data_IF_222637540929
#
_entry.id   IF_222637540929
#
_cell.length_a   1.000
_cell.length_b   1.000
_cell.length_c   1.000
_cell.angle_alpha   90.00
_cell.angle_beta   90.00
_cell.angle_gamma   90.00
#
_symmetry.space_group_name_H-M   'P 1'
#
loop_
_entity.id
_entity.type
_entity.pdbx_description
1 polymer ?
#
# COMPACT_ATOMS: atom_id res chain seq x y z
N UNK A 1 40.86 16.52 -24.62
CA UNK A 1 39.20 16.36 -24.26
C UNK A 1 38.89 16.14 -22.86
N UNK A 2 38.65 16.59 -21.56
CA UNK A 2 38.50 15.76 -20.52
C UNK A 2 37.08 15.18 -20.27
N UNK A 3 37.11 13.74 -20.21
CA UNK A 3 36.30 12.97 -19.92
C UNK A 3 35.83 13.67 -18.12
N UNK A 4 34.78 14.41 -18.07
CA UNK A 4 33.98 14.65 -16.51
C UNK A 4 33.03 13.58 -16.61
N UNK A 5 34.19 12.66 -15.92
CA UNK A 5 33.43 11.46 -15.09
C UNK A 5 32.38 11.68 -13.97
N UNK A 6 30.68 12.10 -14.56
CA UNK A 6 30.27 12.47 -13.47
C UNK A 6 29.83 11.26 -12.56
N UNK A 7 30.36 11.69 -11.58
CA UNK A 7 30.84 10.83 -10.27
C UNK A 7 29.22 10.36 -9.69
N UNK A 8 28.35 9.64 -10.05
CA UNK A 8 27.34 9.60 -9.92
C UNK A 8 27.01 9.28 -8.41
N UNK A 9 26.54 10.35 -8.05
CA UNK A 9 26.25 10.50 -6.45
C UNK A 9 24.97 9.32 -6.17
N UNK A 10 25.47 7.86 -5.60
CA UNK A 10 24.77 6.75 -5.50
C UNK A 10 24.41 7.50 -3.89
N UNK A 11 23.00 7.31 -3.90
CA UNK A 11 21.92 7.91 -2.27
C UNK A 11 21.63 8.86 -2.04
N UNK A 12 21.96 10.11 -3.23
CA UNK A 12 21.24 11.16 -3.06
C UNK A 12 19.57 11.17 -2.66
N UNK A 13 18.79 10.19 -2.70
CA UNK A 13 17.50 10.15 -2.56
C UNK A 13 17.65 9.49 -0.88
N UNK A 14 18.56 9.31 -0.23
CA UNK A 14 18.35 8.62 0.93
C UNK A 14 17.90 10.12 2.20
N UNK A 15 16.69 10.01 2.73
CA UNK A 15 16.02 10.18 3.98
C UNK A 15 17.19 9.87 5.05
N UNK A 16 16.80 10.98 5.88
CA UNK A 16 17.04 10.71 7.49
C UNK A 16 17.02 9.31 8.44
N UNK A 17 17.38 8.73 8.72
CA UNK A 17 16.41 7.86 9.68
C UNK A 17 15.58 8.38 10.42
N UNK A 18 15.67 9.00 11.34
CA UNK A 18 14.46 9.99 11.76
C UNK A 18 13.52 10.96 11.70
N UNK A 19 13.84 11.37 10.28
CA UNK A 19 12.74 12.31 9.07
C UNK A 19 11.46 12.25 9.34
N UNK A 20 10.80 10.40 9.69
CA UNK A 20 9.62 10.43 10.20
C UNK A 20 8.93 10.92 11.08
N UNK A 21 9.79 11.41 12.34
CA UNK A 21 9.38 11.87 13.69
C UNK A 21 9.74 12.91 13.91
N UNK A 22 9.60 14.11 12.10
CA UNK A 22 9.61 15.01 12.88
C UNK A 22 8.31 15.93 12.74
N UNK A 23 8.00 16.78 13.55
CA UNK A 23 6.74 17.41 13.70
C UNK A 23 5.58 18.06 12.59
N UNK A 24 6.44 17.78 11.45
CA UNK A 24 5.69 17.92 10.27
C UNK A 24 5.03 16.93 9.65
N UNK A 25 6.35 15.87 9.28
CA UNK A 25 5.57 14.09 9.29
C UNK A 25 4.93 13.58 9.73
N UNK A 26 5.09 14.08 11.24
CA UNK A 26 4.04 13.36 11.96
C UNK A 26 2.43 13.85 11.46
N UNK A 27 2.53 14.61 11.70
CA UNK A 27 0.98 15.73 11.48
C UNK A 27 0.85 15.72 10.73
N UNK A 28 1.52 15.06 9.02
CA UNK A 28 0.98 15.12 7.65
C UNK A 28 0.36 13.61 7.91
N UNK A 29 0.98 12.72 9.12
CA UNK A 29 0.64 11.06 8.99
C UNK A 29 -0.62 10.93 9.66
N UNK A 30 -0.73 12.12 10.79
CA UNK A 30 -1.86 12.18 11.55
C UNK A 30 -3.13 12.56 10.83
N UNK A 31 -2.81 13.58 9.92
CA UNK A 31 -3.95 14.13 9.06
C UNK A 31 -4.66 13.30 8.53
N UNK A 32 -3.28 12.26 7.46
CA UNK A 32 -3.87 11.41 6.48
C UNK A 32 -4.71 9.94 6.66
N UNK A 33 -4.61 10.15 8.38
CA UNK A 33 -4.74 8.83 8.76
C UNK A 33 -6.42 8.96 9.04
N UNK A 34 -6.70 10.14 9.81
CA UNK A 34 -7.94 10.79 9.63
C UNK A 34 -8.99 11.01 8.77
N UNK A 35 -7.86 11.52 7.29
CA UNK A 35 -8.56 12.02 6.30
C UNK A 35 -9.21 10.02 5.68
N UNK A 36 -8.31 9.23 5.68
CA UNK A 36 -8.56 7.97 5.08
C UNK A 36 -9.61 7.54 5.84
N UNK A 37 -9.79 7.29 7.38
CA UNK A 37 -11.12 6.87 7.80
C UNK A 37 -11.79 7.51 7.69
N UNK A 38 -12.19 9.06 7.26
CA UNK A 38 -13.42 9.62 7.28
C UNK A 38 -13.90 9.12 5.76
N UNK A 39 -12.67 9.18 4.68
CA UNK A 39 -13.03 8.27 3.55
C UNK A 39 -13.86 7.12 3.42
N UNK A 40 -13.46 6.37 4.46
CA UNK A 40 -14.17 4.90 4.50
C UNK A 40 -15.26 5.31 5.14
N UNK A 41 -15.77 5.83 6.03
CA UNK A 41 -17.00 6.12 6.28
C UNK A 41 -17.73 7.28 5.61
N UNK A 42 -17.16 7.62 4.74
CA UNK A 42 -18.29 8.09 3.94
C UNK A 42 -18.57 7.91 3.01
N UNK A 43 -17.72 6.60 2.02
CA UNK A 43 -17.95 5.62 1.43
C UNK A 43 -19.19 4.58 2.12
N UNK A 44 -18.54 4.19 3.32
CA UNK A 44 -20.38 3.50 4.13
C UNK A 44 -21.17 4.02 3.63
N UNK A 45 -21.42 5.44 4.01
CA UNK A 45 -22.38 6.06 3.70
C UNK A 45 -22.94 6.34 2.55
N UNK A 46 -22.10 6.74 1.57
CA UNK A 46 -22.69 6.47 0.25
C UNK A 46 -22.93 5.18 -0.33
N UNK A 47 -22.51 4.26 0.03
CA UNK A 47 -22.88 2.77 -0.52
C UNK A 47 -24.22 2.47 0.55
N UNK A 48 -24.50 3.47 1.47
CA UNK A 48 -26.42 2.98 1.73
C UNK A 48 -27.20 4.16 1.11
N UNK A 49 -26.33 5.10 0.47
CA UNK A 49 -27.23 5.85 -0.18
C UNK A 49 -27.41 5.43 -1.87
N UNK A 50 -26.88 4.45 -2.32
CA UNK A 50 -26.87 3.84 -3.56
C UNK A 50 -28.42 3.85 -3.84
N UNK A 51 -29.13 4.60 -4.27
CA UNK A 51 -30.54 5.09 -4.49
C UNK A 51 -31.22 4.37 -4.94
N UNK A 52 -32.78 4.01 -5.02
CA UNK A 52 -33.36 3.13 -6.00
C UNK A 52 -33.31 4.15 -7.12
N UNK A 53 -32.06 3.09 -8.53
CA UNK A 53 -32.67 3.60 -9.47
C UNK A 53 -34.13 3.47 -10.23
N UNK A 54 -34.68 4.59 -9.92
CA UNK A 54 -35.83 4.76 -10.61
C UNK A 54 -36.28 4.30 -12.26
N UNK A 55 -36.67 2.95 -11.88
CA UNK A 55 -37.21 2.14 -13.00
C UNK A 55 -39.05 2.29 -12.94
N UNK A 56 -39.35 3.67 -13.75
CA UNK A 56 -40.38 3.31 -14.38
C UNK A 56 -40.20 3.67 -15.41
N UNK A 57 -40.38 2.99 -16.07
CA UNK A 57 -41.33 2.67 -17.75
C UNK A 57 -40.40 2.14 -18.66
N UNK A 58 -40.83 1.16 -19.24
CA UNK A 58 -40.79 0.76 -20.18
C UNK A 58 -39.70 -0.25 -20.75
N UNK A 59 -40.34 -1.96 -20.66
CA UNK A 59 -40.72 -3.09 -21.54
C UNK A 59 -39.03 -3.54 -22.20
N UNK A 60 -39.22 -5.08 -21.77
CA UNK A 60 -38.76 -6.36 -22.65
C UNK A 60 -38.22 -6.11 -23.76
N UNK A 61 -36.43 -6.71 -23.36
CA UNK A 61 -36.37 -8.49 -23.34
C UNK A 61 -35.23 -9.15 -23.33
N UNK A 62 -35.46 -9.99 -22.41
CA UNK A 62 -34.39 -11.55 -22.32
C UNK A 62 -32.80 -10.99 -23.02
N UNK A 63 -32.27 -11.29 -21.88
CA UNK A 63 -31.37 -12.59 -21.41
C UNK A 63 -29.87 -12.47 -20.23
N UNK A 64 -30.20 -13.29 -19.09
CA UNK A 64 -29.23 -13.25 -18.40
C UNK A 64 -30.05 -14.17 -17.18
N UNK A 65 -30.11 -15.58 -17.28
CA UNK A 65 -30.85 -16.12 -15.78
C UNK A 65 -29.86 -17.09 -15.26
N UNK A 66 -28.67 -16.83 -14.79
CA UNK A 66 -27.81 -17.47 -13.40
C UNK A 66 -27.56 -16.95 -12.59
N UNK A 67 -27.51 -15.52 -11.76
CA UNK A 67 -27.42 -15.40 -10.24
C UNK A 67 -28.79 -14.61 -9.60
N UNK A 68 -29.52 -15.30 -9.48
CA UNK A 68 -30.89 -14.57 -8.42
C UNK A 68 -30.02 -14.21 -7.17
N UNK A 69 -29.76 -13.52 -7.39
CA UNK A 69 -29.62 -12.72 -5.86
C UNK A 69 -30.83 -12.20 -5.72
N UNK A 70 -31.49 -12.69 -4.43
CA UNK A 70 -32.50 -12.20 -3.36
C UNK A 70 -32.63 -10.85 -3.19
N UNK A 71 -33.31 -10.41 -3.15
CA UNK A 71 -33.40 -8.30 -3.00
C UNK A 71 -33.62 -8.68 -1.35
N UNK A 72 -32.73 -9.20 -0.10
CA UNK A 72 -33.09 -9.06 1.10
C UNK A 72 -31.58 -8.40 2.18
N UNK A 73 -32.14 -7.60 2.87
CA UNK A 73 -31.08 -7.08 3.82
C UNK A 73 -29.73 -5.69 3.20
N UNK A 74 -30.25 -4.62 2.49
CA UNK A 74 -29.38 -3.69 2.59
C UNK A 74 -29.55 -3.09 3.68
N UNK A 75 -27.42 -3.03 4.63
CA UNK A 75 -27.48 -2.55 5.90
C UNK A 75 -27.75 -1.23 5.94
N UNK A 76 -28.72 -0.99 6.99
CA UNK A 76 -28.67 0.74 7.78
C UNK A 76 -27.38 0.65 7.91
N UNK A 77 -27.08 2.74 7.65
CA UNK A 77 -25.81 2.58 7.47
C UNK A 77 -25.69 3.20 9.41
N UNK A 78 -25.19 2.61 10.18
CA UNK A 78 -25.09 3.21 11.18
C UNK A 78 -23.45 3.89 11.36
N UNK A 79 -23.41 4.97 11.52
CA UNK A 79 -22.25 6.00 12.28
C UNK A 79 -21.66 5.39 12.78
N UNK A 80 -20.06 5.08 12.84
CA UNK A 80 -19.29 4.82 14.19
C UNK A 80 -19.79 6.01 14.89
N UNK A 81 -19.21 5.79 16.45
CA UNK A 81 -19.35 6.24 17.53
C UNK A 81 -17.86 7.15 17.26
N UNK A 82 -17.98 8.00 17.78
CA UNK A 82 -16.96 9.41 18.28
C UNK A 82 -15.66 8.13 18.73
N UNK A 83 -15.55 7.37 19.43
CA UNK A 83 -14.65 6.70 20.24
C UNK A 83 -14.12 5.60 19.45
N UNK A 84 -14.99 4.96 18.84
CA UNK A 84 -15.33 3.79 17.27
C UNK A 84 -14.24 4.40 16.32
N UNK A 85 -14.33 6.11 15.58
CA UNK A 85 -13.21 6.25 14.97
C UNK A 85 -11.92 6.85 15.36
N UNK A 86 -12.27 7.08 16.72
CA UNK A 86 -11.04 7.34 17.03
C UNK A 86 -9.94 6.52 17.41
N UNK A 87 -10.31 5.53 17.85
CA UNK A 87 -9.94 3.88 17.75
C UNK A 87 -9.30 3.77 16.66
N UNK A 88 -10.03 3.86 15.36
CA UNK A 88 -9.95 3.01 13.95
C UNK A 88 -8.88 4.56 13.55
N UNK A 89 -8.97 5.30 13.71
CA UNK A 89 -7.63 6.50 13.40
C UNK A 89 -6.11 6.54 13.74
N UNK A 90 -6.24 6.09 15.26
CA UNK A 90 -5.32 5.42 16.24
C UNK A 90 -4.63 4.68 15.60
N UNK A 91 -5.20 3.47 15.08
CA UNK A 91 -5.07 2.07 14.63
C UNK A 91 -3.94 2.43 13.19
N UNK A 92 -4.95 3.76 12.57
CA UNK A 92 -4.06 3.76 11.61
C UNK A 92 -2.74 4.59 11.37
N UNK A 93 -2.88 5.35 12.28
CA UNK A 93 -1.69 6.70 12.60
C UNK A 93 -0.79 5.36 13.15
N UNK A 94 -0.63 4.78 14.14
CA UNK A 94 0.26 3.66 14.86
C UNK A 94 0.46 2.96 13.25
N UNK A 95 0.02 2.25 12.42
CA UNK A 95 0.44 1.19 11.23
C UNK A 95 1.09 2.19 10.59
N UNK A 96 0.88 3.38 10.26
CA UNK A 96 1.20 4.26 9.21
C UNK A 96 2.68 4.48 9.82
N UNK A 97 3.02 5.02 11.21
CA UNK A 97 4.20 5.48 11.82
C UNK A 97 5.17 3.58 12.10
N UNK A 98 4.82 2.90 12.44
CA UNK A 98 5.81 1.70 12.34
C UNK A 98 6.10 1.30 11.22
N UNK A 99 5.07 1.17 9.68
CA UNK A 99 5.33 1.42 7.97
C UNK A 99 6.60 2.14 7.41
N UNK A 100 6.52 3.54 8.43
CA UNK A 100 7.58 4.29 7.98
C UNK A 100 8.72 4.33 9.45
N UNK A 101 8.60 3.76 10.10
CA UNK A 101 9.96 2.98 10.71
C UNK A 101 10.14 1.70 10.08
N UNK A 102 9.91 0.75 9.94
CA UNK A 102 10.51 -0.49 9.18
C UNK A 102 11.34 -0.12 7.82
N UNK A 103 10.19 0.86 7.27
CA UNK A 103 11.15 1.27 5.92
C UNK A 103 12.70 1.99 6.03
N UNK A 104 12.63 2.94 7.00
CA UNK A 104 13.74 3.61 6.80
C UNK A 104 14.86 2.66 7.68
N UNK A 105 14.48 1.56 8.87
CA UNK A 105 15.23 0.81 9.49
C UNK A 105 15.61 -0.76 7.78
N UNK A 106 15.04 -0.64 7.18
CA UNK A 106 15.15 -1.39 5.97
C UNK A 106 16.39 -0.99 4.73
N UNK A 107 16.02 0.64 5.06
CA UNK A 107 17.10 1.13 4.04
C UNK A 107 18.49 1.32 4.98
N UNK A 108 18.64 1.39 5.98
CA UNK A 108 19.70 1.50 6.55
C UNK A 108 20.08 -0.17 6.55
N UNK A 109 19.78 -1.09 6.94
CA UNK A 109 19.99 -2.18 6.36
C UNK A 109 20.90 -3.19 5.34
N UNK A 110 20.01 -2.69 4.23
CA UNK A 110 20.32 -2.60 3.02
C UNK A 110 21.77 -1.86 2.72
N UNK A 111 21.96 -0.80 3.49
CA UNK A 111 22.77 0.23 3.01
C UNK A 111 24.22 -0.70 3.43
N UNK A 112 24.11 -1.21 4.87
CA UNK A 112 25.12 -1.88 5.32
C UNK A 112 25.38 -3.44 4.72
N UNK A 113 24.22 -3.92 3.67
CA UNK A 113 24.39 -5.02 3.59
C UNK A 113 24.62 -5.53 2.05
N UNK A 114 24.17 -4.61 1.67
CA UNK A 114 24.16 -4.31 0.09
C UNK A 114 25.18 -3.39 -0.65
N UNK A 115 25.18 -3.66 -2.19
CA UNK A 115 26.40 -2.49 -2.89
C UNK A 115 25.66 -1.34 -3.19
N UNK A 116 26.14 -0.27 -2.54
CA UNK A 116 25.22 0.92 -2.86
C UNK A 116 24.91 1.23 -3.81
N UNK A 117 25.24 0.85 -5.79
CA UNK A 117 24.15 1.08 -6.66
C UNK A 117 22.89 0.07 -6.72
N UNK A 118 23.02 -0.84 -5.58
CA UNK A 118 21.45 -1.27 -5.76
C UNK A 118 20.41 -1.19 -4.65
N UNK A 119 21.27 -0.43 -3.34
CA UNK A 119 20.29 0.25 -2.52
C UNK A 119 20.11 2.04 -3.38
N UNK A 120 20.61 2.13 -4.06
CA UNK A 120 20.23 3.66 -5.10
C UNK A 120 19.17 3.39 -6.53
N UNK A 121 18.67 1.78 -6.37
CA UNK A 121 17.71 1.62 -7.08
C UNK A 121 16.67 1.32 -6.59
N UNK A 122 16.39 1.09 -5.04
CA UNK A 122 15.47 0.55 -4.10
C UNK A 122 14.56 1.57 -3.40
N UNK A 123 15.68 2.83 -2.68
CA UNK A 123 15.28 3.73 -2.63
C UNK A 123 14.74 5.11 -3.23
N UNK A 124 15.24 4.88 -4.78
CA UNK A 124 15.03 5.57 -5.78
C UNK A 124 13.45 6.43 -5.77
N UNK A 125 13.96 7.89 -6.15
CA UNK A 125 12.95 8.68 -6.73
C UNK A 125 12.16 8.45 -7.89
N UNK A 126 11.10 8.04 -7.97
CA UNK A 126 10.27 7.05 -8.85
C UNK A 126 10.27 8.60 -9.43
N UNK A 127 9.33 9.89 -9.31
CA UNK A 127 9.03 11.33 -9.92
C UNK A 127 9.99 11.31 -11.08
N UNK A 128 11.62 12.11 -9.63
CA UNK A 128 12.60 12.54 -10.22
C UNK A 128 12.85 12.02 -11.35
N UNK A 129 13.27 10.53 -10.86
CA UNK A 129 13.33 9.41 -12.27
C UNK A 129 12.59 9.59 -13.28
N UNK A 130 11.85 9.43 -13.44
CA UNK A 130 10.93 9.89 -14.57
C UNK A 130 11.11 11.18 -15.65
N UNK A 131 11.34 12.21 -14.88
CA UNK A 131 11.57 13.43 -15.26
C UNK A 131 13.02 12.87 -15.71
N UNK A 132 14.11 12.67 -15.17
CA UNK A 132 15.55 12.03 -15.67
C UNK A 132 15.80 11.31 -17.07
N UNK A 133 14.28 10.69 -17.05
CA UNK A 133 14.98 9.79 -18.37
C UNK A 133 13.69 10.57 -19.63
N UNK A 134 12.59 11.10 -19.35
CA UNK A 134 12.03 11.89 -20.46
C UNK A 134 12.93 12.77 -20.87
N UNK A 135 13.88 13.56 -20.10
CA UNK A 135 14.80 14.85 -20.71
C UNK A 135 15.91 14.19 -21.54
N UNK A 136 16.17 12.70 -21.12
CA UNK A 136 17.04 12.21 -21.90
C UNK A 136 16.44 11.26 -23.20
N UNK A 137 15.45 10.35 -23.25
CA UNK A 137 14.34 9.82 -24.24
C UNK A 137 13.78 10.87 -25.27
N UNK A 138 13.44 11.91 -24.49
CA UNK A 138 12.34 12.97 -25.08
C UNK A 138 10.90 12.29 -25.96
N UNK A 139 11.13 11.12 -25.29
CA UNK A 139 9.69 10.74 -26.08
C UNK A 139 9.12 10.35 -24.47
N UNK A 140 7.96 10.18 -24.07
CA UNK A 140 6.93 9.86 -23.05
C UNK A 140 6.63 8.32 -23.06
N UNK A 141 6.72 7.68 -24.14
CA UNK A 141 6.51 5.97 -24.83
C UNK A 141 8.12 5.36 -24.10
N UNK A 142 9.30 5.97 -24.57
CA UNK A 142 10.32 5.08 -24.13
C UNK A 142 10.45 4.90 -23.09
N UNK A 143 10.33 6.47 -22.08
CA UNK A 143 10.33 6.98 -20.45
C UNK A 143 9.35 5.85 -19.94
N UNK A 144 7.89 6.07 -20.29
CA UNK A 144 7.02 4.80 -19.35
C UNK A 144 7.74 3.25 -19.52
N UNK A 145 8.00 2.73 -20.50
CA UNK A 145 8.87 1.50 -20.72
C UNK A 145 9.53 1.37 -19.55
N UNK A 146 10.65 1.96 -19.42
CA UNK A 146 11.71 2.39 -18.58
C UNK A 146 11.16 2.56 -17.58
N UNK A 147 10.18 2.82 -17.24
CA UNK A 147 9.70 3.49 -15.72
C UNK A 147 8.95 2.08 -14.86
N UNK A 148 8.34 1.68 -15.71
CA UNK A 148 7.67 0.04 -14.96
C UNK A 148 8.91 -0.71 -14.37
N UNK A 149 9.92 -1.09 -14.85
CA UNK A 149 11.19 -1.70 -14.09
C UNK A 149 11.79 -0.68 -12.81
N UNK A 150 11.82 0.64 -13.12
CA UNK A 150 12.13 1.38 -12.72
C UNK A 150 11.34 1.43 -10.44
N UNK A 151 10.06 1.81 -10.89
CA UNK A 151 8.99 1.88 -10.34
C UNK A 151 8.62 0.25 -9.37
N UNK A 152 8.80 -0.75 -10.09
CA UNK A 152 8.80 -1.91 -9.65
C UNK A 152 9.94 -1.99 -8.46
N UNK A 153 11.07 -2.00 -8.89
CA UNK A 153 12.46 -1.36 -7.80
C UNK A 153 12.60 -0.90 -6.82
N UNK A 154 11.76 0.71 -6.91
CA UNK A 154 11.94 1.63 -6.08
C UNK A 154 10.76 1.04 -4.76
N UNK A 155 9.25 0.69 -5.29
CA UNK A 155 8.70 -0.31 -4.59
C UNK A 155 8.88 -1.70 -3.64
N UNK A 156 9.74 -2.35 -3.76
CA UNK A 156 10.27 -3.21 -3.18
C UNK A 156 10.43 -3.01 -1.65
N UNK A 157 11.04 -1.88 -1.59
CA UNK A 157 11.18 -1.88 -0.20
C UNK A 157 10.24 -1.09 0.93
N UNK A 158 9.35 -0.32 0.13
CA UNK A 158 7.97 0.05 0.70
C UNK A 158 7.18 -1.36 0.96
N UNK A 159 6.92 -1.79 0.11
CA UNK A 159 5.90 -3.18 0.40
C UNK A 159 6.39 -4.50 1.39
N UNK A 160 7.68 -4.26 1.72
CA UNK A 160 8.45 -5.08 2.34
C UNK A 160 8.10 -4.65 3.17
N UNK A 161 8.44 -3.44 4.16
CA UNK A 161 8.11 -2.91 5.26
C UNK A 161 6.87 -3.49 5.45
N UNK A 162 5.84 -2.93 4.46
CA UNK A 162 4.18 -3.16 4.99
C UNK A 162 4.00 -4.27 5.62
N UNK A 163 4.81 -5.46 4.69
CA UNK A 163 4.20 -6.77 4.57
C UNK A 163 5.29 -7.24 6.15
N UNK A 164 6.44 -6.68 6.27
CA UNK A 164 6.58 -6.92 7.93
C UNK A 164 6.03 -6.44 9.31
N UNK A 165 5.20 -5.50 8.72
CA UNK A 165 4.74 -4.48 10.11
C UNK A 165 3.29 -5.42 10.07
N UNK A 166 2.51 -6.02 8.95
CA UNK A 166 1.30 -7.04 9.44
C UNK A 166 2.02 -8.06 9.94
N UNK A 167 3.09 -8.83 9.38
CA UNK A 167 3.47 -10.22 10.15
C UNK A 167 3.89 -10.07 11.31
N UNK A 168 4.30 -8.77 11.90
CA UNK A 168 4.28 -8.46 13.26
C UNK A 168 3.24 -8.68 13.75
N UNK A 169 2.54 -7.67 13.58
CA UNK A 169 1.35 -7.87 14.20
C UNK A 169 0.39 -9.35 14.39
N UNK A 170 -0.04 -9.95 13.49
CA UNK A 170 -0.61 -10.95 13.72
C UNK A 170 0.51 -12.01 14.20
N UNK A 171 1.50 -11.99 14.33
CA UNK A 171 2.34 -12.76 15.31
C UNK A 171 2.28 -12.36 16.70
N UNK A 172 2.42 -11.06 16.95
CA UNK A 172 1.47 -10.65 18.46
C UNK A 172 0.37 -11.41 18.81
N UNK A 173 -0.54 -11.21 18.01
CA UNK A 173 -1.97 -11.94 17.81
C UNK A 173 -1.89 -13.25 17.90
N UNK A 174 -1.29 -13.92 17.68
CA UNK A 174 -0.71 -15.51 17.53
C UNK A 174 -0.40 -15.69 19.05
N UNK A 175 0.45 -15.26 19.30
CA UNK A 175 1.42 -15.11 20.74
C UNK A 175 0.55 -14.75 21.63
N UNK A 176 -0.58 -13.74 21.77
CA UNK A 176 -1.12 -12.86 22.66
C UNK A 176 -2.24 -14.20 23.03
N UNK A 177 -3.03 -14.50 21.60
CA UNK A 177 -3.76 -15.89 22.13
C UNK A 177 -3.08 -16.97 22.45
N UNK A 178 -2.03 -17.56 21.85
CA UNK A 178 -1.54 -18.70 22.80
C UNK A 178 -1.47 -18.43 23.89
N UNK A 179 -0.53 -17.46 24.79
CA UNK A 179 -0.70 -17.47 25.90
C UNK A 179 -1.84 -17.27 26.96
N UNK A 180 -2.99 -16.90 26.28
CA UNK A 180 -4.49 -17.22 26.89
C UNK A 180 -4.77 -18.15 26.84
N UNK A 181 -4.87 -19.09 25.87
CA UNK A 181 -5.33 -20.34 25.60
C UNK A 181 -4.72 -21.59 26.70
N UNK A 182 -2.99 -21.51 26.93
CA UNK A 182 -2.49 -21.85 27.48
C UNK A 182 -2.79 -21.71 28.88
N UNK A 183 -3.49 -20.72 29.43
CA UNK A 183 -4.23 -20.56 30.90
C UNK A 183 -5.38 -21.61 30.70
N UNK A 184 -6.08 -21.10 29.67
CA UNK A 184 -7.09 -21.95 29.50
C UNK A 184 -7.27 -23.80 29.39
N UNK A 185 -6.01 -24.25 29.40
CA UNK A 185 -6.33 -25.86 29.14
C UNK A 185 -6.23 -26.30 27.28
N UNK A 186 -6.27 -25.84 26.68
CA UNK A 186 -6.90 -26.33 25.23
C UNK A 186 -5.53 -25.98 24.41
N UNK A 187 -4.54 -26.81 25.15
CA UNK A 187 -3.06 -26.54 23.85
C UNK A 187 -3.10 -26.72 22.84
N UNK A 188 -3.39 -28.01 22.24
CA UNK A 188 -2.81 -28.77 21.39
C UNK A 188 -3.32 -28.67 19.40
N UNK A 189 -4.82 -28.71 19.57
CA UNK A 189 -5.56 -28.99 18.35
C UNK A 189 -5.39 -26.91 17.98
N UNK A 190 -5.69 -26.22 19.04
CA UNK A 190 -5.71 -25.04 19.11
C UNK A 190 -4.32 -24.48 17.72
N UNK A 191 -2.84 -24.79 18.15
CA UNK A 191 -1.91 -25.08 17.91
C UNK A 191 -1.29 -25.16 16.58
N UNK A 192 -1.99 -26.19 16.24
CA UNK A 192 -2.05 -26.96 14.85
C UNK A 192 -2.59 -25.82 13.87
N UNK A 193 -4.09 -25.24 13.96
CA UNK A 193 -5.15 -24.74 13.08
C UNK A 193 -4.86 -23.05 13.32
N UNK A 194 -4.04 -22.61 14.17
CA UNK A 194 -3.31 -21.52 14.18
C UNK A 194 -2.00 -21.24 13.47
N UNK A 195 -1.23 -22.22 13.38
CA UNK A 195 -0.22 -22.41 12.68
C UNK A 195 -0.65 -22.47 10.73
N UNK A 196 -1.53 -23.40 10.50
CA UNK A 196 -1.99 -23.20 9.11
C UNK A 196 -2.83 -21.81 8.66
N UNK A 197 -3.24 -21.11 9.35
CA UNK A 197 -4.33 -19.96 9.24
C UNK A 197 -3.15 -18.41 9.30
N UNK A 198 -1.64 -19.15 9.81
CA UNK A 198 -0.79 -17.83 9.85
C UNK A 198 -0.09 -18.33 8.33
N UNK A 199 0.35 -19.39 8.26
CA UNK A 199 0.99 -20.03 6.97
C UNK A 199 -0.26 -19.14 5.32
N UNK A 200 -1.48 -19.49 5.76
CA UNK A 200 -2.30 -18.86 4.35
C UNK A 200 -2.22 -17.28 4.74
N UNK A 201 -2.64 -16.57 6.11
CA UNK A 201 -2.38 -15.08 5.87
C UNK A 201 -1.44 -14.37 5.48
N UNK A 202 -0.19 -14.71 5.52
CA UNK A 202 1.35 -15.03 5.34
C UNK A 202 1.18 -14.65 3.81
N UNK A 203 0.73 -16.14 3.19
CA UNK A 203 0.84 -16.09 2.07
C UNK A 203 0.46 -15.08 1.15
N UNK A 204 -0.94 -14.58 1.76
CA UNK A 204 -1.60 -13.30 1.20
C UNK A 204 -1.43 -12.43 1.44
N UNK A 205 -0.48 -12.34 2.42
CA UNK A 205 0.24 -10.62 2.61
C UNK A 205 1.26 -10.39 1.65
N UNK A 206 2.32 -11.59 1.06
CA UNK A 206 3.30 -11.28 0.54
C UNK A 206 2.48 -11.80 -1.00
N UNK A 207 1.57 -12.19 -1.39
CA UNK A 207 1.20 -12.24 -2.47
C UNK A 207 0.53 -11.04 -2.87
N UNK A 208 0.03 -10.43 -2.02
CA UNK A 208 -0.87 -8.81 -2.33
C UNK A 208 0.51 -7.45 -2.55
N UNK A 209 1.57 -7.87 -1.21
CA UNK A 209 2.49 -7.10 -1.70
C UNK A 209 3.31 -7.12 -3.13
N UNK A 210 3.67 -8.39 -3.23
CA UNK A 210 3.95 -9.10 -4.41
C UNK A 210 3.41 -8.05 -5.57
N UNK A 211 1.89 -8.26 -5.93
CA UNK A 211 0.92 -7.57 -6.74
C UNK A 211 1.19 -6.16 -6.86
N UNK A 212 0.78 -5.51 -5.17
CA UNK A 212 1.43 -4.18 -5.11
C UNK A 212 2.92 -3.22 -6.05
N UNK A 213 3.93 -4.48 -6.00
CA UNK A 213 5.28 -4.35 -6.40
C UNK A 213 4.36 -3.90 -8.09
N UNK A 214 4.40 -5.04 -8.41
CA UNK A 214 4.12 -4.84 -9.95
C UNK A 214 2.87 -4.05 -10.76
N UNK A 215 1.92 -3.58 -10.03
CA UNK A 215 0.80 -2.82 -9.87
C UNK A 215 1.49 -1.26 -9.90
N UNK A 216 1.71 -0.97 -9.28
CA UNK A 216 2.43 0.27 -9.12
C UNK A 216 3.68 0.85 -9.70
N UNK A 217 4.52 -0.25 -10.13
CA UNK A 217 5.42 -0.25 -11.28
C UNK A 217 4.45 0.28 -12.60
N UNK A 218 3.11 -0.47 -13.02
CA UNK A 218 2.80 0.13 -13.96
C UNK A 218 2.31 1.58 -13.72
N UNK A 219 1.17 1.61 -12.44
CA UNK A 219 0.75 2.48 -12.54
C UNK A 219 1.86 3.93 -12.62
N UNK A 220 3.10 3.50 -12.30
CA UNK A 220 3.71 5.11 -12.45
C UNK A 220 4.40 5.24 -14.31
N UNK A 221 4.31 3.82 -15.01
CA UNK A 221 4.80 3.84 -16.20
C UNK A 221 3.10 4.46 -17.24
N UNK A 222 2.41 4.08 -16.72
CA UNK A 222 0.80 4.86 -17.27
C UNK A 222 1.06 6.09 -16.73
N UNK A 223 1.45 6.75 -15.74
CA UNK A 223 0.93 8.01 -15.14
C UNK A 223 2.20 9.02 -15.57
N UNK A 224 3.31 8.45 -15.89
CA UNK A 224 4.40 9.01 -16.43
C UNK A 224 4.48 9.14 -18.39
N UNK A 225 3.48 8.24 -18.90
CA UNK A 225 2.43 8.85 -20.34
C UNK A 225 2.54 10.38 -20.18
N UNK A 226 1.06 10.10 -19.04
CA UNK A 226 0.21 11.51 -18.84
C UNK A 226 1.29 12.66 -18.69
N UNK A 227 1.74 12.48 -17.60
CA UNK A 227 2.83 13.42 -17.35
C UNK A 227 3.95 13.19 -16.37
N UNK A 228 5.39 12.52 -17.15
CA UNK A 228 6.54 12.23 -16.34
C UNK A 228 7.07 13.26 -14.84
N UNK A 229 6.71 12.74 -14.07
CA UNK A 229 7.21 13.17 -12.47
C UNK A 229 5.55 13.45 -12.01
N UNK A 230 4.90 14.61 -11.94
CA UNK A 230 3.91 14.13 -10.73
C UNK A 230 3.08 13.18 -11.80
N UNK A 231 2.32 12.84 -12.85
CA UNK A 231 1.34 11.75 -12.98
C UNK A 231 2.32 10.52 -12.81
N UNK A 232 3.71 10.50 -12.80
CA UNK A 232 4.25 9.11 -11.95
C UNK A 232 3.87 8.45 -10.63
N UNK A 233 4.39 10.15 -10.00
CA UNK A 233 3.84 9.52 -8.34
C UNK A 233 2.50 9.12 -7.94
N UNK A 234 1.69 10.07 -8.95
CA UNK A 234 0.13 9.58 -8.24
C UNK A 234 -0.27 8.32 -9.12
N UNK A 235 0.47 7.78 -10.10
CA UNK A 235 -0.05 6.55 -11.07
C UNK A 235 0.32 5.39 -10.00
N UNK A 236 2.22 5.67 -10.09
CA UNK A 236 2.53 4.60 -9.12
C UNK A 236 1.54 4.94 -7.92
N UNK A 237 1.15 5.35 -6.73
CA UNK A 237 0.44 5.17 -5.67
C UNK A 237 -0.99 4.45 -5.99
N UNK A 238 -1.55 5.37 -6.90
CA UNK A 238 -2.81 4.31 -7.28
C UNK A 238 -2.69 3.13 -7.53
N UNK A 239 -1.50 2.50 -8.44
CA UNK A 239 -1.02 1.27 -8.92
C UNK A 239 -1.06 0.39 -7.48
N UNK A 240 -0.15 0.84 -7.00
CA UNK A 240 0.46 -0.04 -5.89
C UNK A 240 -1.04 -0.08 -4.38
N UNK A 241 -1.99 1.00 -4.62
CA UNK A 241 -2.89 0.48 -3.76
C UNK A 241 -3.89 -0.25 -4.43
N UNK A 242 -3.99 -0.51 -5.76
CA UNK A 242 -5.71 -1.39 -6.29
C UNK A 242 -5.08 -2.69 -5.75
N UNK A 243 -3.61 -3.53 -5.47
CA UNK A 243 -3.41 -4.08 -5.01
C UNK A 243 -3.46 -4.56 -3.22
N UNK A 244 -4.35 -3.64 -3.04
CA UNK A 244 -4.62 -4.36 -1.28
C UNK A 244 -5.97 -3.99 -1.35
N UNK A 245 -6.43 -3.58 -2.24
CA UNK A 245 -8.10 -3.90 -2.39
C UNK A 245 -8.61 -4.71 -3.13
N UNK A 246 -8.10 -5.63 -4.03
CA UNK A 246 -8.09 -6.97 -4.81
C UNK A 246 -8.02 -7.80 -3.44
#
# INVERSE_FOLDING_TARGET
MSVSAHQKNYLADKKPFFKHFYPNDIAITAVRSVAIQGLMVFNGYVASLELEDSDDDSSDDEVDDVFGKKKDDKPEFVAPSLDEFGLACTKSFVKSVSITTYLRSLEEVTLRNCHPRTVSKLIKDVSKSATRKYVRTTSKFSSAVLMVKTGMRANILSHFAIFLVEETHQLILILYRRFTSKKKGNGDDADKTTLASFGEITLRNASRSGLAIITGGVGAAIGTLIRPGLGTMIGGTLGDTIAYVI
#
